data_IF_680385313787
#
_entry.id   IF_680385313787
#
_cell.length_a   1.000
_cell.length_b   1.000
_cell.length_c   1.000
_cell.angle_alpha   90.00
_cell.angle_beta   90.00
_cell.angle_gamma   90.00
#
_symmetry.space_group_name_H-M   'P 1'
#
loop_
_entity.id
_entity.type
_entity.pdbx_description
1 polymer ?
#
# COMPACT_ATOMS: atom_id res chain seq x y z
N UNK A 1 15.23 -13.55 6.12
CA UNK A 1 15.89 -14.83 4.53
C UNK A 1 14.98 -15.24 3.73
N UNK A 2 13.51 -15.68 3.92
CA UNK A 2 12.62 -16.33 3.25
C UNK A 2 11.90 -15.51 1.93
N UNK A 3 11.76 -14.30 2.31
CA UNK A 3 10.87 -13.22 1.80
C UNK A 3 12.49 -12.44 0.97
N UNK A 4 13.12 -11.87 1.16
CA UNK A 4 14.58 -11.67 0.30
C UNK A 4 14.72 -12.79 -0.71
N UNK A 5 14.92 -14.19 -0.33
CA UNK A 5 15.91 -15.17 -0.98
C UNK A 5 14.47 -15.46 -2.41
N UNK A 6 13.39 -15.23 -2.16
CA UNK A 6 12.45 -15.23 -2.81
C UNK A 6 12.19 -14.43 -3.59
N UNK A 7 12.28 -13.23 -3.47
CA UNK A 7 11.64 -11.57 -3.75
C UNK A 7 13.25 -11.99 -5.02
N UNK A 8 14.36 -12.20 -5.06
CA UNK A 8 15.39 -12.72 -5.95
C UNK A 8 15.52 -13.49 -7.02
N UNK A 9 14.55 -14.30 -6.34
CA UNK A 9 14.39 -16.07 -7.07
C UNK A 9 13.27 -15.33 -8.10
N UNK A 10 11.94 -14.51 -7.89
CA UNK A 10 11.20 -14.40 -8.71
C UNK A 10 11.59 -13.01 -9.54
N UNK A 11 12.25 -12.30 -9.07
CA UNK A 11 12.78 -10.77 -10.22
C UNK A 11 13.76 -11.70 -11.14
N UNK A 12 14.77 -12.50 -10.96
CA UNK A 12 15.65 -12.80 -11.70
C UNK A 12 14.20 -14.02 -13.13
N UNK A 13 13.26 -14.54 -12.49
CA UNK A 13 11.86 -14.83 -13.73
C UNK A 13 11.30 -14.08 -14.06
N UNK A 14 10.86 -13.08 -13.88
CA UNK A 14 10.32 -11.69 -14.07
C UNK A 14 10.78 -11.11 -15.57
N UNK A 15 12.11 -10.76 -15.32
CA UNK A 15 13.17 -9.82 -15.97
C UNK A 15 13.42 -10.96 -17.25
N UNK A 16 13.48 -12.19 -17.04
CA UNK A 16 14.33 -12.60 -18.36
C UNK A 16 13.11 -13.34 -18.99
N UNK A 17 11.32 -12.83 -18.88
CA UNK A 17 10.41 -12.97 -19.17
C UNK A 17 10.44 -11.67 -19.81
N UNK A 18 10.90 -10.66 -19.78
CA UNK A 18 10.54 -9.30 -20.61
C UNK A 18 9.87 -7.99 -19.36
N UNK A 19 9.65 -8.95 -18.21
CA UNK A 19 8.53 -8.24 -17.19
C UNK A 19 9.29 -7.19 -16.69
N UNK A 20 8.35 -6.20 -15.28
CA UNK A 20 9.15 -5.63 -14.03
C UNK A 20 8.55 -6.25 -13.12
N UNK A 21 9.55 -5.84 -12.05
CA UNK A 21 8.95 -6.36 -10.54
C UNK A 21 8.81 -5.13 -9.96
N UNK A 22 7.68 -5.28 -9.35
CA UNK A 22 7.17 -3.96 -8.23
C UNK A 22 6.57 -4.88 -7.13
N UNK A 23 7.22 -4.50 -5.97
CA UNK A 23 6.77 -5.27 -4.52
C UNK A 23 5.55 -4.15 -4.02
N UNK A 24 4.54 -4.74 -3.75
CA UNK A 24 3.56 -4.47 -3.35
C UNK A 24 3.41 -4.56 -1.25
N UNK A 25 4.17 -3.38 -0.88
CA UNK A 25 4.68 -3.00 0.81
C UNK A 25 3.20 -2.95 1.58
N UNK A 26 2.44 -4.48 1.79
CA UNK A 26 1.56 -4.29 2.67
C UNK A 26 1.24 -3.39 4.11
N UNK A 27 -0.08 -3.56 3.72
CA UNK A 27 -0.36 -2.53 5.35
C UNK A 27 -0.44 -3.75 6.34
N UNK A 28 0.35 -3.31 8.11
CA UNK A 28 -0.08 -4.03 9.32
C UNK A 28 -1.48 -4.47 9.48
N UNK A 29 -1.12 -5.48 10.41
CA UNK A 29 -2.27 -6.10 10.92
C UNK A 29 -2.98 -5.18 12.10
N UNK A 30 -4.19 -5.06 12.15
CA UNK A 30 -4.89 -3.94 13.56
C UNK A 30 -6.03 -4.80 14.40
N UNK A 31 -6.27 -4.41 15.90
CA UNK A 31 -7.31 -5.48 16.01
C UNK A 31 -8.69 -5.73 15.55
N UNK A 32 -9.05 -6.83 15.22
CA UNK A 32 -8.68 -7.99 16.63
C UNK A 32 -7.68 -8.83 16.44
N UNK A 33 -6.60 -8.76 15.50
CA UNK A 33 -5.76 -9.67 15.03
C UNK A 33 -4.97 -9.76 15.61
N UNK A 34 -4.20 -11.27 16.17
CA UNK A 34 -4.02 -11.78 17.00
C UNK A 34 -2.08 -11.50 17.06
N UNK A 35 -1.66 -10.79 15.39
CA UNK A 35 -0.12 -10.55 15.44
C UNK A 35 -0.35 -8.51 15.18
N UNK A 36 -1.58 -8.28 15.57
CA UNK A 36 -1.73 -6.51 15.62
C UNK A 36 -0.28 -6.15 16.94
N UNK A 37 0.48 -4.95 16.13
CA UNK A 37 1.06 -4.13 16.79
C UNK A 37 1.64 -3.08 15.69
N UNK A 38 1.39 -1.90 16.43
CA UNK A 38 1.93 -0.59 16.04
C UNK A 38 3.67 -1.11 15.30
N UNK A 39 4.59 -1.52 15.13
CA UNK A 39 5.29 -1.59 14.63
C UNK A 39 5.88 -2.37 14.08
N UNK A 40 4.73 -2.93 13.36
CA UNK A 40 5.31 -4.39 12.48
C UNK A 40 5.41 -3.49 11.19
N UNK A 41 4.45 -2.09 10.83
CA UNK A 41 4.48 -1.09 9.56
C UNK A 41 6.00 -0.90 9.43
N UNK A 42 6.80 -0.71 10.31
CA UNK A 42 8.40 -0.31 10.39
C UNK A 42 9.03 -1.38 9.89
N UNK A 43 9.02 -2.55 10.51
CA UNK A 43 10.06 -4.32 9.95
C UNK A 43 9.16 -3.97 8.41
N UNK A 44 7.98 -3.98 8.51
CA UNK A 44 7.56 -4.12 6.66
C UNK A 44 8.33 -3.39 5.67
N UNK A 45 7.97 -1.75 6.34
CA UNK A 45 8.68 -0.79 5.25
C UNK A 45 10.08 -1.13 5.44
N UNK A 46 11.59 -1.42 5.90
CA UNK A 46 12.60 -1.59 6.21
C UNK A 46 12.65 -3.09 5.11
N UNK A 47 11.79 -3.71 6.07
CA UNK A 47 12.22 -5.35 4.59
C UNK A 47 11.93 -5.07 2.94
N UNK A 48 10.90 -4.78 2.81
CA UNK A 48 10.53 -4.36 1.45
C UNK A 48 11.58 -2.95 0.29
N UNK A 49 11.74 -2.08 1.21
CA UNK A 49 12.34 -1.41 0.88
C UNK A 49 14.05 -1.40 0.35
N UNK A 50 14.47 -2.58 1.54
CA UNK A 50 16.02 -2.85 1.24
C UNK A 50 16.28 -3.68 0.18
N UNK A 51 15.25 -5.21 0.22
CA UNK A 51 15.17 -6.06 -0.90
C UNK A 51 14.77 -5.39 -2.35
N UNK A 52 13.67 -4.14 -2.09
CA UNK A 52 12.85 -3.64 -3.34
C UNK A 52 14.47 -2.69 -4.25
N UNK A 53 15.19 -2.36 -3.27
CA UNK A 53 16.48 -1.73 -3.49
C UNK A 53 17.94 -2.46 -4.23
N UNK A 54 17.65 -3.47 -3.39
CA UNK A 54 19.10 -4.77 -3.52
C UNK A 54 18.27 -5.08 -5.34
N UNK A 55 17.27 -5.38 -5.27
CA UNK A 55 16.76 -6.25 -6.81
C UNK A 55 16.46 -4.77 -8.20
N UNK A 56 16.53 -3.81 -7.63
CA UNK A 56 15.85 -2.81 -8.87
C UNK A 56 14.52 -2.46 -9.01
N UNK A 57 13.66 -3.26 -7.95
CA UNK A 57 12.25 -3.33 -8.15
C UNK A 57 11.22 -2.06 -7.55
N UNK A 58 10.47 -1.59 -8.02
CA UNK A 58 9.70 -0.52 -7.41
C UNK A 58 8.88 -0.91 -6.19
N UNK A 59 8.85 -0.32 -5.25
CA UNK A 59 8.26 -0.66 -3.94
C UNK A 59 7.22 0.29 -4.15
N UNK A 60 5.67 -0.53 -4.08
CA UNK A 60 4.40 0.11 -3.95
C UNK A 60 4.01 0.37 -1.98
N UNK A 61 3.87 1.31 -2.01
CA UNK A 61 4.07 2.07 -0.46
C UNK A 61 2.55 1.88 0.19
N UNK A 62 1.53 0.63 0.07
CA UNK A 62 0.50 0.57 0.38
C UNK A 62 0.01 0.60 2.12
N UNK A 63 1.07 -0.08 2.51
CA UNK A 63 0.81 -0.14 4.06
C UNK A 63 0.92 1.27 4.71
N UNK A 64 2.17 2.24 4.28
CA UNK A 64 2.28 3.35 4.31
C UNK A 64 1.18 4.38 4.37
N UNK A 65 0.16 4.33 3.21
CA UNK A 65 -1.10 4.87 3.01
C UNK A 65 -1.82 4.51 3.88
N UNK A 66 -2.06 3.48 4.40
CA UNK A 66 -2.77 2.91 5.52
C UNK A 66 -3.03 3.69 6.65
N UNK A 67 -1.06 3.74 7.42
CA UNK A 67 -0.98 4.42 8.61
C UNK A 67 -0.48 6.05 8.34
N UNK A 68 -0.92 6.59 7.21
CA UNK A 68 -1.24 7.90 7.01
C UNK A 68 -2.47 7.93 6.95
N UNK A 69 -3.69 7.48 6.22
CA UNK A 69 -4.91 7.36 6.49
C UNK A 69 -5.33 7.44 8.36
N UNK A 70 -4.51 6.63 8.84
CA UNK A 70 -5.21 6.19 10.13
C UNK A 70 -4.85 7.65 11.07
N UNK A 71 -3.24 8.24 10.97
CA UNK A 71 -3.13 8.98 11.39
C UNK A 71 -3.64 10.74 11.51
N UNK A 72 -4.09 10.65 10.18
CA UNK A 72 -5.02 11.35 9.56
C UNK A 72 -6.40 11.68 10.74
N UNK A 73 -7.25 10.01 10.26
CA UNK A 73 -8.33 10.03 10.68
C UNK A 73 -8.47 8.94 11.80
N UNK A 74 -8.31 9.04 12.77
CA UNK A 74 -8.21 7.56 14.03
C UNK A 74 -9.12 6.42 13.56
N UNK A 75 -10.53 7.37 13.51
CA UNK A 75 -11.73 6.54 13.73
C UNK A 75 -12.37 6.18 12.61
N UNK A 76 -11.37 5.98 11.06
CA UNK A 76 -11.27 5.32 10.04
C UNK A 76 -10.99 4.18 9.96
N UNK A 77 -12.49 2.92 9.02
CA UNK A 77 -12.18 1.92 9.11
C UNK A 77 -11.36 0.92 7.96
N UNK A 78 -10.39 1.12 7.69
CA UNK A 78 -9.83 0.23 6.50
C UNK A 78 -9.93 -0.99 6.34
N UNK A 79 -10.11 -1.71 7.58
CA UNK A 79 -9.83 -3.38 7.36
C UNK A 79 -11.14 -3.78 7.70
N UNK A 80 -11.39 -5.46 7.08
CA UNK A 80 -12.67 -6.22 8.00
C UNK A 80 -12.65 -6.22 9.92
N UNK A 81 -13.90 -5.66 10.05
CA UNK A 81 -13.81 -5.60 11.73
C UNK A 81 -13.53 -6.93 12.35
N UNK A 82 -13.81 -8.36 11.42
CA UNK A 82 -13.79 -9.31 12.16
C UNK A 82 -12.39 -9.59 12.12
N UNK A 83 -11.34 -9.26 11.51
CA UNK A 83 -10.49 -9.97 11.42
C UNK A 83 -8.98 -9.49 11.51
N UNK A 84 -9.08 -7.75 11.43
CA UNK A 84 -7.84 -7.03 11.68
C UNK A 84 -7.07 -7.33 10.56
N UNK A 85 -7.13 -7.63 9.45
CA UNK A 85 -6.02 -7.82 8.76
C UNK A 85 -6.22 -8.03 7.18
N UNK A 86 -7.43 -7.98 6.47
CA UNK A 86 -7.93 -7.79 5.24
C UNK A 86 -8.41 -6.32 5.20
N UNK A 87 -8.04 -5.61 4.15
CA UNK A 87 -8.81 -4.64 3.70
C UNK A 87 -10.43 -4.56 3.65
N UNK A 88 -10.89 -3.32 3.91
CA UNK A 88 -12.23 -3.61 3.77
C UNK A 88 -12.42 -2.72 2.65
N UNK A 89 -13.56 -2.24 1.82
CA UNK A 89 -13.98 -1.43 0.78
C UNK A 89 -13.04 -0.74 0.63
N UNK A 90 -13.40 0.85 1.32
CA UNK A 90 -12.39 1.85 1.38
C UNK A 90 -11.06 1.65 1.71
N UNK A 91 -10.41 0.32 2.36
CA UNK A 91 -9.30 0.52 2.58
C UNK A 91 -9.08 -0.44 1.01
N UNK A 92 -9.46 -1.21 0.08
CA UNK A 92 -9.13 -1.50 -0.75
C UNK A 92 -9.44 -0.64 -2.04
N UNK A 93 -9.55 0.28 -1.69
CA UNK A 93 -9.68 1.82 -2.74
C UNK A 93 -8.71 2.59 -2.29
N UNK A 94 -8.04 2.62 -1.32
CA UNK A 94 -6.77 3.65 -1.03
C UNK A 94 -5.61 2.69 -1.22
N UNK A 95 -5.66 1.28 -1.47
CA UNK A 95 -4.48 0.74 -2.06
C UNK A 95 -4.37 0.75 -3.35
N UNK A 96 -5.72 0.98 -4.05
CA UNK A 96 -5.88 1.30 -5.31
C UNK A 96 -4.99 2.41 -5.81
N UNK A 97 -5.96 3.28 -5.56
CA UNK A 97 -4.85 4.81 -5.88
C UNK A 97 -3.75 4.79 -5.57
N UNK A 98 -3.14 3.95 -4.48
CA UNK A 98 -1.55 4.15 -4.32
C UNK A 98 -0.84 3.10 -4.74
N UNK A 99 -1.64 2.06 -5.94
CA UNK A 99 -0.71 1.19 -6.63
C UNK A 99 -0.86 2.26 -8.08
N UNK A 100 -1.77 2.98 -8.01
CA UNK A 100 -2.37 3.89 -9.52
C UNK A 100 -1.45 4.39 -9.06
N UNK A 101 -1.15 5.38 -8.24
CA UNK A 101 -0.27 6.74 -8.22
C UNK A 101 1.53 6.45 -8.42
N UNK A 102 1.65 4.93 -7.94
CA UNK A 102 3.15 4.24 -7.74
C UNK A 102 3.51 4.20 -9.36
N UNK A 103 2.41 3.49 -9.86
CA UNK A 103 2.71 2.38 -11.41
C UNK A 103 2.88 3.71 -12.37
N UNK A 104 1.74 4.44 -12.25
CA UNK A 104 1.79 5.76 -13.45
C UNK A 104 1.94 6.68 -13.27
N UNK A 105 2.90 7.29 -12.29
CA UNK A 105 3.26 8.79 -12.06
C UNK A 105 2.26 9.69 -11.68
N UNK A 106 0.74 9.25 -11.45
CA UNK A 106 -0.31 10.27 -11.82
C UNK A 106 -0.98 10.54 -10.29
N UNK A 107 -0.99 12.02 -10.49
CA UNK A 107 -1.88 11.43 -9.11
C UNK A 107 -3.81 11.15 -9.27
N UNK A 108 -3.78 10.59 -8.26
CA UNK A 108 -5.57 9.84 -8.20
C UNK A 108 -6.75 10.95 -8.03
N UNK A 109 -6.26 11.89 -7.54
CA UNK A 109 -6.72 12.73 -7.06
C UNK A 109 -7.66 13.35 -8.40
N UNK A 110 -8.64 13.63 -7.78
CA UNK A 110 -10.00 14.13 -9.00
C UNK A 110 -10.44 12.82 -9.68
N UNK A 111 -9.81 11.65 -9.64
CA UNK A 111 -10.32 10.69 -10.07
C UNK A 111 -12.21 10.12 -9.96
N UNK A 112 -12.72 10.10 -10.93
CA UNK A 112 -14.16 9.83 -10.84
C UNK A 112 -15.20 8.55 -10.04
N UNK A 113 -13.93 7.87 -10.21
CA UNK A 113 -14.44 6.19 -9.76
C UNK A 113 -14.48 6.34 -8.22
N UNK A 114 -15.86 6.04 -7.45
CA UNK A 114 -16.04 5.46 -6.59
C UNK A 114 -16.87 4.47 -6.28
N UNK A 115 -16.41 3.99 -7.10
CA UNK A 115 -17.07 2.08 -6.75
C UNK A 115 -18.66 2.18 -6.74
N UNK A 116 -18.89 2.62 -8.16
CA UNK A 116 -20.40 2.63 -8.07
C UNK A 116 -21.30 3.45 -7.50
N UNK A 117 -20.95 4.47 -6.89
CA UNK A 117 -21.85 5.12 -6.13
C UNK A 117 -21.44 4.53 -4.45
N UNK A 118 -20.53 3.41 -4.21
CA UNK A 118 -20.93 2.71 -2.67
C UNK A 118 -19.97 3.59 -2.05
N UNK A 119 -18.50 4.21 -2.22
CA UNK A 119 -17.70 5.50 -1.80
C UNK A 119 -18.02 6.46 -1.59
N UNK A 120 -18.29 7.33 -0.71
CA UNK A 120 -19.02 8.98 -0.81
C UNK A 120 -17.62 10.33 -1.48
N UNK A 121 -18.02 11.08 -1.81
CA UNK A 121 -17.18 11.55 -2.52
C UNK A 121 -15.79 12.46 -1.41
N UNK A 122 -16.48 12.44 -0.47
CA UNK A 122 -15.58 12.97 0.73
C UNK A 122 -14.94 11.68 0.76
N UNK A 123 -14.98 11.30 1.41
CA UNK A 123 -14.26 9.63 1.65
C UNK A 123 -13.16 9.28 0.57
N UNK A 124 -13.35 9.58 -0.91
CA UNK A 124 -12.90 9.03 -2.00
C UNK A 124 -12.19 9.89 -2.25
N UNK A 125 -12.32 11.35 -2.18
CA UNK A 125 -10.86 12.16 -2.17
C UNK A 125 -10.43 12.70 -1.30
N UNK A 126 -10.68 11.91 0.28
CA UNK A 126 -9.34 11.56 1.36
C UNK A 126 -8.48 10.78 0.80
N UNK A 127 -9.07 9.28 0.67
CA UNK A 127 -8.34 8.55 0.29
C UNK A 127 -7.44 8.48 -0.88
N UNK A 128 -7.90 9.32 -1.95
CA UNK A 128 -6.98 9.83 -3.24
C UNK A 128 -5.71 10.59 -2.50
N UNK A 129 -6.19 11.48 -2.04
CA UNK A 129 -5.53 12.50 -1.23
C UNK A 129 -4.12 11.66 -0.49
N UNK A 130 -4.69 11.06 0.16
CA UNK A 130 -3.43 9.85 1.51
C UNK A 130 -2.41 9.18 0.52
N UNK A 131 -3.26 8.92 -0.62
CA UNK A 131 -2.20 7.93 -1.44
C UNK A 131 -1.28 8.85 -2.19
N UNK A 132 -1.82 10.16 -2.93
CA UNK A 132 -0.89 11.23 -3.77
C UNK A 132 0.92 11.46 -2.86
N UNK A 133 0.01 12.03 -1.41
CA UNK A 133 0.78 12.64 -0.72
C UNK A 133 1.76 11.63 -0.24
N UNK A 134 1.54 10.00 0.32
CA UNK A 134 1.98 9.27 0.91
C UNK A 134 3.97 8.67 -0.43
N UNK A 135 2.53 8.91 -1.62
CA UNK A 135 3.31 8.31 -2.23
C UNK A 135 4.67 9.40 -3.53
N UNK A 136 4.18 10.68 -3.26
CA UNK A 136 5.23 12.12 -3.06
C UNK A 136 6.14 11.95 -2.29
N UNK A 137 5.93 11.33 -0.60
CA UNK A 137 7.13 11.06 0.37
C UNK A 137 7.52 10.37 -0.10
N UNK A 138 7.07 9.14 -0.27
CA UNK A 138 7.74 8.22 -0.36
C UNK A 138 8.94 7.89 -1.65
N UNK A 139 8.78 8.43 -2.73
CA UNK A 139 9.72 8.82 -3.36
C UNK A 139 10.31 9.93 -3.87
N UNK A 140 10.04 10.98 -2.71
CA UNK A 140 10.68 11.95 -2.79
C UNK A 140 12.07 11.98 -1.66
N UNK A 141 12.33 10.44 -1.20
CA UNK A 141 13.07 10.44 -0.11
C UNK A 141 14.41 10.17 -0.93
#
# INVERSE_FOLDING_TARGET
AQFREKVIEFNKIITERGGKTALYLTHAHVEPHKRANPENIRLTEDLYVSVGNEVGALVIPVGLAFEEAYRRKPDMKLHKEYDGSHPDLIGTYLAACTVYASIYGKSPVGNSYDYFGKIDKETALFLQQVAEDTVKRFYGR
#
